data_IF_725693118191
#
_entry.id   IF_725693118191
#
_cell.length_a   1.000
_cell.length_b   1.000
_cell.length_c   1.000
_cell.angle_alpha   90.00
_cell.angle_beta   90.00
_cell.angle_gamma   90.00
#
_symmetry.space_group_name_H-M   'P 1'
#
loop_
_entity.id
_entity.type
_entity.pdbx_description
1 polymer ?
#
# COMPACT_ATOMS: atom_id res chain seq x y z
N UNK A 1 12.93 15.39 13.40
CA UNK A 1 12.33 14.94 14.28
C UNK A 1 12.01 13.70 13.86
N UNK A 2 12.82 12.24 14.54
CA UNK A 2 12.47 10.69 14.60
C UNK A 2 10.90 10.95 15.14
N UNK A 3 9.87 10.95 13.80
CA UNK A 3 8.68 10.62 14.24
C UNK A 3 7.94 9.38 13.99
N UNK A 4 8.23 8.76 14.84
CA UNK A 4 7.61 7.59 15.01
C UNK A 4 6.39 7.15 14.39
N UNK A 5 6.18 6.35 13.12
CA UNK A 5 4.58 6.11 12.80
C UNK A 5 3.98 5.92 13.87
N UNK A 6 2.54 6.52 13.95
CA UNK A 6 1.70 5.66 15.31
C UNK A 6 0.50 5.34 14.72
N UNK A 7 0.05 4.47 14.87
CA UNK A 7 -1.31 4.36 14.92
C UNK A 7 -2.76 5.50 14.30
N UNK A 8 -2.51 6.30 14.73
CA UNK A 8 -2.75 7.61 13.92
C UNK A 8 -2.80 7.80 12.93
N UNK A 9 -1.43 8.36 13.02
CA UNK A 9 -1.11 8.33 11.56
C UNK A 9 -1.02 7.41 10.37
N UNK A 10 -1.52 6.47 10.91
CA UNK A 10 -1.91 4.90 10.17
C UNK A 10 -3.12 5.55 9.47
N UNK A 11 -4.12 5.99 10.39
CA UNK A 11 -5.61 6.00 10.36
C UNK A 11 -5.57 7.54 9.46
N UNK A 12 -4.91 8.48 10.00
CA UNK A 12 -5.27 9.45 8.97
C UNK A 12 -4.98 9.27 7.31
N UNK A 13 -3.32 8.25 6.88
CA UNK A 13 -3.15 8.02 5.90
C UNK A 13 -4.34 7.02 5.14
N UNK A 14 -5.15 6.42 6.28
CA UNK A 14 -5.76 5.28 5.46
C UNK A 14 -7.24 5.53 4.93
N UNK A 15 -7.88 7.23 5.74
CA UNK A 15 -8.78 8.11 5.40
C UNK A 15 -8.88 8.70 3.95
N UNK A 16 -7.43 9.39 3.99
CA UNK A 16 -7.21 9.92 2.78
C UNK A 16 -7.09 9.27 1.55
N UNK A 17 -6.41 7.74 2.21
CA UNK A 17 -6.68 6.83 0.32
C UNK A 17 -8.25 6.56 0.56
N UNK A 18 -8.96 6.16 1.82
CA UNK A 18 -10.32 5.71 1.13
C UNK A 18 -11.11 7.21 0.40
N UNK A 19 -10.87 8.01 1.01
CA UNK A 19 -11.57 9.05 0.26
C UNK A 19 -10.97 8.80 -1.41
N UNK A 20 -10.08 8.85 -1.88
CA UNK A 20 -9.83 8.67 -3.26
C UNK A 20 -10.08 7.31 -4.00
N UNK A 21 -9.80 6.20 -2.87
CA UNK A 21 -10.20 5.19 -3.67
C UNK A 21 -11.32 3.95 -3.76
N UNK A 22 -12.17 4.69 -2.52
CA UNK A 22 -13.12 4.06 -2.03
C UNK A 22 -12.49 2.81 -0.61
N UNK A 23 -13.24 2.75 0.59
CA UNK A 23 -12.71 1.66 1.25
C UNK A 23 -12.80 0.36 1.32
N UNK A 24 -12.01 -0.56 1.33
CA UNK A 24 -11.53 -1.83 0.99
C UNK A 24 -12.20 -2.84 2.02
N UNK A 25 -12.97 -4.06 1.38
CA UNK A 25 -13.24 -4.83 2.76
C UNK A 25 -12.78 -5.22 3.72
N UNK A 26 -10.90 -5.31 3.74
CA UNK A 26 -10.16 -6.04 4.11
C UNK A 26 -8.79 -5.56 3.73
N UNK A 27 -8.47 -5.25 4.76
CA UNK A 27 -6.68 -4.83 5.20
C UNK A 27 -6.12 -5.87 5.48
N UNK A 28 -5.09 -6.28 4.71
CA UNK A 28 -3.81 -7.09 5.02
C UNK A 28 -2.67 -6.16 6.15
N UNK A 29 -2.13 -6.74 7.38
CA UNK A 29 -1.61 -6.04 8.22
C UNK A 29 -0.30 -6.81 8.93
N UNK A 30 1.03 -6.29 9.43
CA UNK A 30 1.88 -7.34 10.03
C UNK A 30 1.27 -6.46 11.41
N UNK A 31 2.21 -7.45 12.24
CA UNK A 31 1.74 -7.18 13.50
C UNK A 31 2.87 -5.85 14.16
N UNK A 32 2.90 -5.55 13.65
CA UNK A 32 3.82 -3.98 14.18
C UNK A 32 3.12 -3.09 14.74
N UNK A 33 3.43 -2.18 16.13
CA UNK A 33 2.52 -1.14 17.12
C UNK A 33 1.54 -0.78 16.69
N UNK A 34 2.22 -0.25 15.22
CA UNK A 34 1.05 1.49 14.51
C UNK A 34 0.19 0.40 14.15
N UNK A 35 -0.05 -1.41 13.47
CA UNK A 35 -0.97 -1.91 13.20
C UNK A 35 -1.74 -2.18 14.27
N UNK A 36 -1.05 -2.84 15.24
CA UNK A 36 -1.48 -3.34 16.27
C UNK A 36 -2.29 -2.09 17.41
N UNK A 37 -2.73 -1.25 17.04
CA UNK A 37 -3.12 -0.12 18.17
C UNK A 37 -4.67 0.00 18.32
N UNK A 38 -5.43 0.30 19.26
CA UNK A 38 -6.42 0.83 18.85
C UNK A 38 -7.13 2.07 18.36
N UNK A 39 -5.94 2.63 17.65
CA UNK A 39 -6.89 3.70 16.90
C UNK A 39 -6.75 2.87 15.22
N UNK A 40 -6.15 2.00 15.22
CA UNK A 40 -6.32 1.27 13.97
C UNK A 40 -7.63 -0.06 13.88
N UNK A 41 -7.36 -0.40 15.37
CA UNK A 41 -8.71 -0.80 15.73
C UNK A 41 -10.14 -0.70 15.48
N UNK A 42 -10.29 0.68 15.89
CA UNK A 42 -11.54 1.53 15.85
C UNK A 42 -11.87 1.77 14.77
N UNK A 43 -10.92 2.50 14.12
CA UNK A 43 -11.06 2.88 12.70
C UNK A 43 -11.89 1.64 11.73
N UNK A 44 -11.06 0.62 12.16
CA UNK A 44 -11.80 -0.77 11.09
C UNK A 44 -12.79 -0.75 11.41
N UNK A 45 -13.49 -0.59 12.89
CA UNK A 45 -14.70 -1.49 13.02
C UNK A 45 -15.41 -0.36 12.47
N UNK A 46 -15.07 1.29 12.88
CA UNK A 46 -15.74 2.28 12.35
C UNK A 46 -16.45 1.94 10.76
N UNK A 47 -15.53 1.86 10.05
CA UNK A 47 -15.76 1.63 8.55
C UNK A 47 -15.86 0.06 8.08
N UNK A 48 -16.32 -0.67 8.57
CA UNK A 48 -16.67 -1.82 8.36
C UNK A 48 -15.57 -2.84 7.56
N UNK A 49 -14.02 -2.79 7.98
CA UNK A 49 -13.29 -2.91 7.50
C UNK A 49 -12.50 -4.57 7.95
N UNK A 50 -12.68 -5.12 7.36
CA UNK A 50 -11.53 -6.55 8.12
C UNK A 50 -10.02 -6.61 8.32
N UNK A 51 -9.69 -6.01 9.27
CA UNK A 51 -7.93 -6.74 9.57
C UNK A 51 -7.57 -7.76 9.70
N UNK A 52 -6.50 -8.48 8.47
CA UNK A 52 -6.00 -9.54 8.44
C UNK A 52 -4.65 -9.58 9.03
N UNK A 53 -4.29 -9.78 10.47
CA UNK A 53 -2.66 -10.22 10.78
C UNK A 53 -1.99 -11.49 10.11
N UNK A 54 -0.83 -11.02 9.46
CA UNK A 54 0.10 -11.86 9.10
C UNK A 54 0.18 -12.98 10.64
N UNK A 55 0.31 -14.13 10.28
CA UNK A 55 0.42 -15.33 11.19
C UNK A 55 1.98 -15.03 11.79
N UNK A 56 2.41 -15.62 12.82
CA UNK A 56 3.77 -15.61 13.32
C UNK A 56 4.34 -17.03 12.56
N UNK A 57 5.53 -17.17 11.93
CA UNK A 57 6.47 -17.82 11.48
C UNK A 57 5.83 -18.05 9.79
N UNK A 58 5.07 -17.09 9.35
CA UNK A 58 4.81 -16.96 7.66
C UNK A 58 4.72 -16.59 7.20
N UNK A 59 6.26 -16.54 6.47
CA UNK A 59 7.04 -15.24 5.66
C UNK A 59 5.90 -15.10 4.28
N UNK A 60 5.54 -15.66 3.55
CA UNK A 60 4.52 -16.06 3.12
C UNK A 60 3.71 -14.78 2.63
N UNK A 61 2.73 -14.52 4.27
CA UNK A 61 1.81 -13.61 4.35
C UNK A 61 1.89 -12.39 3.89
N UNK A 62 3.38 -11.85 3.99
CA UNK A 62 3.84 -10.42 3.76
C UNK A 62 4.40 -10.54 2.82
N UNK A 63 4.78 -11.73 1.63
CA UNK A 63 5.68 -11.96 0.11
C UNK A 63 5.45 -10.54 -0.77
N UNK A 64 4.19 -10.12 -1.13
CA UNK A 64 4.05 -9.00 -1.28
C UNK A 64 4.33 -7.66 -1.14
N UNK A 65 4.43 -7.29 0.35
CA UNK A 65 5.12 -5.61 0.39
C UNK A 65 6.76 -5.80 0.94
N UNK A 66 7.21 -7.27 0.84
CA UNK A 66 8.64 -7.64 0.94
C UNK A 66 8.98 -7.50 -0.70
N UNK A 67 8.31 -8.22 -0.96
CA UNK A 67 8.67 -7.69 -2.96
C UNK A 67 8.62 -6.26 -3.35
N UNK A 68 7.70 -5.56 -2.98
CA UNK A 68 7.39 -4.13 -3.71
C UNK A 68 8.64 -3.40 -2.18
N UNK A 69 8.79 -3.32 -1.35
CA UNK A 69 10.07 -3.01 -0.38
C UNK A 69 11.50 -3.52 -1.00
N UNK A 70 11.22 -4.62 -1.65
CA UNK A 70 12.83 -4.64 -2.21
C UNK A 70 12.64 -3.95 -3.36
N UNK A 71 11.90 -3.47 -4.44
CA UNK A 71 12.41 -3.10 -5.83
C UNK A 71 12.42 -1.40 -5.00
N UNK A 72 11.56 -0.88 -4.37
CA UNK A 72 11.43 0.69 -3.71
C UNK A 72 13.12 0.49 -3.14
N UNK A 73 13.64 0.02 -2.51
CA UNK A 73 14.90 0.36 -1.85
C UNK A 73 15.70 -0.23 -3.15
N UNK A 74 15.97 -1.24 -3.87
CA UNK A 74 17.65 -1.45 -5.13
C UNK A 74 16.97 -0.51 -6.23
N UNK A 75 15.87 -0.03 -6.49
CA UNK A 75 15.52 0.64 -8.03
C UNK A 75 15.31 2.41 -7.26
N UNK A 76 15.15 2.66 -6.03
CA UNK A 76 15.23 4.41 -6.11
C UNK A 76 16.04 4.56 -4.67
N UNK A 77 16.32 3.75 -3.62
CA UNK A 77 16.56 4.26 -2.18
C UNK A 77 18.05 3.94 -3.06
N UNK A 78 18.71 2.70 -3.23
CA UNK A 78 20.23 3.16 -3.42
C UNK A 78 20.70 3.26 -4.70
N UNK A 79 20.00 3.71 -5.49
CA UNK A 79 19.93 4.45 -6.81
C UNK A 79 20.54 6.42 -6.86
N UNK A 80 19.70 6.50 -5.74
CA UNK A 80 19.31 8.19 -5.82
C UNK A 80 19.93 8.85 -4.58
N UNK A 81 21.52 10.02 -4.52
CA UNK A 81 21.28 10.79 -3.87
C UNK A 81 20.45 11.55 -2.56
N UNK A 82 19.90 11.57 -2.05
CA UNK A 82 18.97 12.30 -1.10
C UNK A 82 19.28 13.57 -0.70
N UNK A 83 18.89 15.28 -1.33
CA UNK A 83 19.72 16.35 -0.92
C UNK A 83 18.87 16.98 -0.10
N UNK A 84 17.20 16.82 0.12
CA UNK A 84 16.75 17.84 1.11
C UNK A 84 15.79 16.49 1.26
N UNK A 85 15.21 16.67 1.83
CA UNK A 85 13.15 16.06 2.33
C UNK A 85 12.31 16.31 1.16
N UNK A 86 12.51 17.12 0.39
CA UNK A 86 11.96 18.01 -0.80
C UNK A 86 12.37 16.88 -1.67
N UNK A 87 13.78 17.11 -2.21
CA UNK A 87 14.24 15.82 -3.18
C UNK A 87 13.80 14.35 -2.66
N UNK A 88 13.76 14.16 -1.68
CA UNK A 88 13.14 13.03 -1.13
C UNK A 88 11.70 12.44 -1.52
N UNK A 89 10.60 13.31 -1.24
CA UNK A 89 9.52 13.09 -2.54
C UNK A 89 9.52 13.45 -3.23
N UNK A 90 9.88 14.35 -3.84
CA UNK A 90 9.88 14.02 -5.57
C UNK A 90 10.43 12.85 -6.13
N UNK A 91 11.65 12.78 -6.08
CA UNK A 91 12.08 11.25 -6.47
C UNK A 91 11.59 9.61 -5.80
N UNK A 92 10.94 9.54 -4.59
CA UNK A 92 9.96 8.78 -4.13
C UNK A 92 8.48 8.81 -4.84
N UNK A 93 7.95 10.13 -4.98
CA UNK A 93 6.36 9.72 -6.08
C UNK A 93 7.30 9.93 -7.70
N UNK A 94 7.79 10.21 -7.95
CA UNK A 94 8.38 10.00 -9.23
C UNK A 94 8.30 8.24 -9.24
N UNK A 95 9.23 7.51 -8.26
CA UNK A 95 9.50 5.86 -8.73
C UNK A 95 8.29 5.36 -8.31
N UNK A 96 7.20 6.06 -7.30
CA UNK A 96 5.99 5.74 -7.09
C UNK A 96 5.03 5.29 -8.78
N UNK A 97 4.92 6.69 -8.91
CA UNK A 97 4.21 6.57 -10.84
C UNK A 97 4.66 5.33 -11.82
N UNK A 98 5.68 5.59 -11.62
CA UNK A 98 6.56 4.81 -12.46
C UNK A 98 6.24 3.28 -12.24
N UNK A 99 6.68 2.53 -11.17
CA UNK A 99 6.04 1.52 -10.51
C UNK A 99 4.61 1.35 -10.57
N UNK A 100 3.65 1.96 -10.79
CA UNK A 100 2.33 2.14 -10.79
C UNK A 100 1.75 1.93 -12.60
N UNK A 101 2.23 2.84 -13.04
CA UNK A 101 1.32 2.75 -14.55
C UNK A 101 2.32 2.85 -15.76
N UNK A 102 3.69 2.92 -15.32
CA UNK A 102 4.61 1.74 -16.72
C UNK A 102 5.19 1.06 -16.33
N UNK A 103 4.98 -0.24 -14.97
CA UNK A 103 5.92 -1.37 -14.81
C UNK A 103 4.65 -2.65 -15.22
N UNK A 104 5.39 -3.42 -15.98
CA UNK A 104 4.59 -4.39 -16.13
C UNK A 104 5.05 -5.11 -14.93
N UNK A 105 4.05 -6.04 -14.64
CA UNK A 105 4.33 -7.41 -13.37
C UNK A 105 3.62 -8.44 -13.90
N UNK A 106 4.52 -9.64 -13.90
CA UNK A 106 4.15 -11.24 -14.35
C UNK A 106 3.12 -11.24 -13.39
N UNK A 107 3.00 -11.54 -12.51
CA UNK A 107 1.83 -11.92 -11.13
C UNK A 107 0.70 -11.06 -11.57
N UNK A 108 0.44 -9.87 -12.07
CA UNK A 108 -0.47 -9.61 -12.92
C UNK A 108 -0.71 -9.40 -14.61
N UNK A 109 -0.39 -10.52 -15.32
CA UNK A 109 -0.32 -10.80 -16.44
C UNK A 109 -0.07 -10.22 -17.67
N UNK A 110 1.25 -9.59 -17.08
CA UNK A 110 2.12 -8.76 -17.39
C UNK A 110 1.26 -7.17 -17.82
N UNK A 111 -0.12 -7.35 -16.72
CA UNK A 111 -0.21 -5.32 -16.34
C UNK A 111 0.41 -4.78 -15.65
N UNK A 112 0.21 -3.53 -16.07
CA UNK A 112 0.81 -2.88 -14.72
C UNK A 112 -0.03 -2.63 -13.02
N UNK A 113 -0.05 -2.45 -12.05
CA UNK A 113 -0.72 -2.05 -11.01
C UNK A 113 -1.71 -1.03 -11.47
N UNK A 114 -1.64 0.30 -12.04
CA UNK A 114 -3.16 0.63 -12.00
C UNK A 114 -3.70 0.30 -13.77
N UNK A 115 -3.30 -0.59 -14.44
CA UNK A 115 -4.00 -1.11 -15.61
C UNK A 115 -5.01 -1.98 -14.81
N UNK A 116 -4.36 -3.02 -13.91
CA UNK A 116 -5.04 -4.21 -13.45
C UNK A 116 -6.15 -3.85 -12.32
N UNK A 117 -5.76 -2.48 -11.47
CA UNK A 117 -6.58 -1.69 -10.97
C UNK A 117 -8.09 -1.21 -11.99
N UNK A 118 -7.97 -0.48 -12.89
CA UNK A 118 -9.11 -0.25 -13.77
C UNK A 118 -9.35 -1.62 -14.13
N UNK A 119 -8.73 -2.37 -14.42
CA UNK A 119 -9.56 -3.27 -15.12
C UNK A 119 -10.38 -4.02 -14.00
N UNK A 120 -10.14 -4.28 -13.06
CA UNK A 120 -11.16 -4.52 -11.63
C UNK A 120 -12.49 -3.69 -12.02
N UNK A 121 -12.33 -1.85 -11.77
CA UNK A 121 -13.20 -1.51 -12.21
C UNK A 121 -14.28 -1.52 -13.22
N UNK A 122 -13.74 -1.80 -14.63
CA UNK A 122 -14.35 -2.36 -15.79
C UNK A 122 -15.21 -3.53 -15.95
N UNK A 123 -14.45 -4.48 -14.44
CA UNK A 123 -15.07 -6.08 -14.32
C UNK A 123 -16.48 -5.87 -13.53
N UNK A 124 -16.28 -5.15 -12.59
CA UNK A 124 -17.42 -4.86 -11.65
C UNK A 124 -18.89 -3.98 -12.57
N UNK A 125 -18.47 -3.31 -13.86
CA UNK A 125 -19.73 -3.01 -14.39
C UNK A 125 -20.20 -3.71 -15.44
N UNK A 126 -20.04 -4.83 -15.86
CA UNK A 126 -20.66 -6.05 -16.71
C UNK A 126 -22.04 -6.22 -15.81
N UNK A 127 -22.89 -5.87 -16.78
CA UNK A 127 -24.44 -6.61 -16.08
C UNK A 127 -24.21 -8.04 -16.59
N UNK A 128 -24.94 -9.00 -15.48
CA UNK A 128 -24.96 -10.53 -15.75
C UNK A 128 -26.07 -10.29 -16.99
N UNK A 129 -25.94 -10.53 -18.37
CA UNK A 129 -26.52 -11.25 -19.37
C UNK A 129 -26.95 -12.72 -19.38
#
# INVERSE_FOLDING_TARGET
>A
ADSKITGDTVVDILDSISYHRGRPERIRVDNGPEFVSKALDNYSYQNNIKLEFSRPGKPVDNAFIESFNGSLRDECLNTNWFLSIEDAQLKLEAWRRDYNEFRPHSSLGNMTPGDFARSLLKGANKPDY
#
